data_IF_617813663846
#
_entry.id   IF_617813663846
#
_cell.length_a   1.000
_cell.length_b   1.000
_cell.length_c   1.000
_cell.angle_alpha   90.00
_cell.angle_beta   90.00
_cell.angle_gamma   90.00
#
_symmetry.space_group_name_H-M   'P 1'
#
loop_
_entity.id
_entity.type
_entity.pdbx_description
1 polymer ?
#
# COMPACT_ATOMS: atom_id res chain seq x y z
N UNK A 1 6.78 -3.35 -28.40
CA UNK A 1 5.39 -3.17 -28.23
C UNK A 1 5.42 -2.92 -27.11
N UNK A 2 4.83 -1.62 -26.66
CA UNK A 2 4.91 -1.12 -25.72
C UNK A 2 4.23 -1.85 -24.44
N UNK A 3 5.22 -2.37 -23.21
CA UNK A 3 4.66 -3.02 -22.03
C UNK A 3 3.22 -1.87 -21.57
N UNK A 4 1.95 -3.10 -21.40
CA UNK A 4 0.74 -2.48 -21.09
C UNK A 4 1.00 -1.34 -19.84
N UNK A 5 0.26 -0.07 -20.10
CA UNK A 5 0.78 0.70 -18.87
C UNK A 5 0.14 -0.04 -17.96
N UNK A 6 0.92 0.37 -16.49
CA UNK A 6 0.63 -0.15 -15.25
C UNK A 6 -0.73 0.59 -14.35
N UNK A 7 -1.68 -0.67 -14.36
CA UNK A 7 -3.02 -0.18 -13.37
C UNK A 7 -2.89 0.87 -12.11
N UNK A 8 -1.43 0.78 -11.63
CA UNK A 8 -0.73 1.32 -10.48
C UNK A 8 -0.25 2.73 -11.37
N UNK A 9 -0.54 3.95 -10.82
CA UNK A 9 0.14 5.23 -11.10
C UNK A 9 -0.28 6.24 -9.93
N UNK A 10 0.25 7.22 -10.11
CA UNK A 10 0.85 8.41 -9.54
C UNK A 10 -0.83 8.76 -9.11
N UNK A 11 -1.79 9.10 -9.94
CA UNK A 11 -3.42 9.10 -10.09
C UNK A 11 -4.18 7.91 -9.66
N UNK A 12 -3.48 6.98 -9.51
CA UNK A 12 -5.01 5.83 -8.67
C UNK A 12 -5.22 5.52 -8.11
N UNK A 13 -6.43 5.31 -7.64
CA UNK A 13 -7.63 5.22 -6.89
C UNK A 13 -7.74 4.22 -5.99
N UNK A 14 -8.62 4.41 -4.99
CA UNK A 14 -8.78 3.37 -4.18
C UNK A 14 -9.52 2.48 -4.79
N UNK A 15 -9.92 2.68 -5.88
CA UNK A 15 -10.69 1.65 -6.62
C UNK A 15 -10.37 0.75 -7.87
N UNK A 16 -8.71 1.30 -7.98
CA UNK A 16 -8.16 1.12 -9.19
C UNK A 16 -6.97 -0.28 -8.46
N UNK A 17 -6.64 0.10 -6.85
CA UNK A 17 -5.63 -0.69 -5.71
C UNK A 17 -6.62 -1.95 -5.74
N UNK A 18 -8.48 -1.52 -5.20
CA UNK A 18 -8.96 -2.39 -5.60
C UNK A 18 -8.50 -3.97 -6.38
N UNK A 19 -9.12 -3.39 -7.66
CA UNK A 19 -9.38 -4.04 -8.59
C UNK A 19 -7.98 -4.91 -9.02
N UNK A 20 -6.64 -4.74 -8.32
CA UNK A 20 -5.38 -5.61 -8.48
C UNK A 20 -5.37 -6.34 -7.49
N UNK A 21 -5.91 -6.34 -5.82
CA UNK A 21 -6.46 -7.15 -5.22
C UNK A 21 -7.34 -8.22 -4.91
N UNK A 22 -8.62 -8.08 -5.51
CA UNK A 22 -9.68 -8.76 -5.65
C UNK A 22 -10.49 -8.81 -7.01
N UNK A 23 -9.26 -9.74 -7.83
CA UNK A 23 -9.73 -10.22 -9.25
C UNK A 23 -11.00 -10.70 -9.38
N UNK A 24 -11.73 -10.04 -10.36
CA UNK A 24 -13.25 -10.33 -10.30
C UNK A 24 -13.63 -12.08 -11.04
N UNK A 25 -13.08 -12.67 -10.72
CA UNK A 25 -12.83 -14.32 -11.02
C UNK A 25 -12.25 -15.19 -10.34
N UNK A 26 -12.31 -16.10 -9.40
CA UNK A 26 -11.37 -17.29 -9.04
C UNK A 26 -10.74 -17.89 -10.08
N UNK A 27 -9.61 -17.40 -10.21
CA UNK A 27 -8.70 -18.15 -11.37
C UNK A 27 -7.78 -16.76 -12.45
N UNK A 28 -8.64 -16.14 -12.16
CA UNK A 28 -7.82 -14.80 -12.84
C UNK A 28 -6.75 -14.52 -11.91
N UNK A 29 -5.35 -15.00 -12.57
CA UNK A 29 -4.18 -14.72 -11.58
C UNK A 29 -3.94 -13.56 -12.60
N UNK A 30 -4.41 -12.35 -11.92
CA UNK A 30 -4.28 -11.10 -12.49
C UNK A 30 -2.38 -10.80 -11.93
N UNK A 31 -1.60 -11.30 -12.77
CA UNK A 31 -0.11 -11.26 -12.38
C UNK A 31 -0.22 -9.74 -11.24
N UNK A 32 0.35 -9.45 -11.04
CA UNK A 32 0.75 -8.14 -9.68
C UNK A 32 1.37 -7.57 -10.42
N UNK A 33 0.66 -6.39 -10.81
CA UNK A 33 1.51 -5.28 -11.40
C UNK A 33 3.35 -5.03 -11.50
N UNK A 34 3.87 -5.07 -12.53
CA UNK A 34 5.16 -4.75 -12.30
C UNK A 34 5.77 -3.79 -11.11
N UNK A 35 4.77 -3.09 -10.90
CA UNK A 35 5.31 -2.03 -10.02
C UNK A 35 4.78 -2.25 -8.31
N UNK A 36 4.36 -3.51 -8.64
CA UNK A 36 3.96 -3.86 -6.84
C UNK A 36 5.32 -5.00 -6.22
N UNK A 37 5.57 -4.50 -5.64
CA UNK A 37 6.89 -5.35 -4.86
C UNK A 37 6.37 -6.49 -3.98
N UNK A 38 6.68 -7.58 -4.03
CA UNK A 38 6.63 -8.29 -2.88
C UNK A 38 7.78 -9.00 -2.53
N UNK A 39 7.67 -9.51 -1.19
CA UNK A 39 8.86 -9.50 -0.34
C UNK A 39 9.75 -8.89 0.59
N UNK A 40 9.06 -7.43 0.27
CA UNK A 40 9.50 -6.47 1.45
C UNK A 40 8.87 -6.47 2.29
N UNK A 41 9.67 -6.56 3.46
CA UNK A 41 8.23 -6.45 4.87
C UNK A 41 9.20 -4.36 5.17
N UNK A 42 7.65 -3.96 5.07
CA UNK A 42 7.93 -2.40 5.29
C UNK A 42 8.43 -1.89 6.66
N UNK A 43 8.02 -2.56 7.36
CA UNK A 43 8.00 -2.16 8.95
C UNK A 43 9.52 -2.67 9.44
N UNK A 44 10.86 -3.50 8.06
CA UNK A 44 12.33 -3.26 8.45
C UNK A 44 13.29 -1.95 8.14
N UNK A 45 12.37 -1.04 7.43
CA UNK A 45 13.03 0.02 6.20
C UNK A 45 12.61 0.85 7.20
N UNK A 46 13.71 2.08 7.17
CA UNK A 46 12.99 3.72 7.37
C UNK A 46 12.25 4.08 5.67
N UNK A 47 11.23 4.45 5.57
CA UNK A 47 11.18 4.72 4.57
C UNK A 47 11.75 5.33 3.28
N UNK A 48 12.81 6.40 3.62
CA UNK A 48 13.74 7.13 2.98
C UNK A 48 15.08 5.68 1.88
N UNK A 49 14.79 4.74 3.09
CA UNK A 49 16.27 3.46 2.45
C UNK A 49 15.36 2.35 1.87
N UNK A 50 13.77 2.28 1.27
CA UNK A 50 12.93 1.48 0.58
C UNK A 50 13.79 1.83 -0.52
N UNK A 51 13.46 0.21 -1.53
CA UNK A 51 14.70 0.13 -2.70
C UNK A 51 12.96 0.42 -3.61
N UNK A 52 13.76 0.68 -4.46
CA UNK A 52 12.73 0.37 -6.52
C UNK A 52 11.89 1.67 -6.11
N UNK A 53 12.51 3.09 -6.32
CA UNK A 53 11.11 4.15 -6.76
C UNK A 53 10.07 3.52 -7.95
N UNK A 54 9.36 3.80 -7.99
CA UNK A 54 8.18 3.72 -9.15
C UNK A 54 7.36 5.20 -8.88
N UNK A 55 8.11 6.22 -9.69
CA UNK A 55 7.22 7.56 -10.03
C UNK A 55 6.74 8.03 -8.48
N UNK A 56 7.28 8.24 -7.06
CA UNK A 56 7.37 8.88 -6.23
C UNK A 56 6.75 8.06 -5.16
N UNK A 57 5.78 6.97 -5.69
CA UNK A 57 5.62 6.00 -4.44
C UNK A 57 5.87 4.78 -4.80
N UNK A 58 5.65 3.76 -3.71
CA UNK A 58 5.85 2.27 -3.37
C UNK A 58 4.38 1.77 -3.36
N UNK A 59 4.36 0.41 -3.95
CA UNK A 59 3.02 -0.30 -3.75
C UNK A 59 3.92 -1.69 -2.92
N UNK A 60 3.59 -2.23 -2.22
CA UNK A 60 3.83 -3.23 -1.44
C UNK A 60 2.82 -4.49 -1.25
N UNK A 61 3.08 -5.38 -1.74
CA UNK A 61 1.71 -6.26 -0.83
C UNK A 61 2.67 -6.89 0.46
N UNK A 62 1.97 -6.79 1.39
CA UNK A 62 2.35 -7.41 3.16
C UNK A 62 2.96 -8.40 2.99
N UNK A 63 4.15 -8.25 3.23
CA UNK A 63 4.82 -9.50 3.75
C UNK A 63 4.06 -9.87 5.55
N UNK A 64 3.83 -11.61 5.69
CA UNK A 64 2.73 -12.11 6.76
C UNK A 64 3.84 -11.98 8.05
N UNK A 65 5.20 -11.64 7.74
CA UNK A 65 6.55 -11.50 8.94
C UNK A 65 6.41 -9.86 9.19
N UNK A 66 6.03 -9.67 10.14
CA UNK A 66 6.32 -8.81 11.39
C UNK A 66 7.47 -9.16 11.93
N UNK A 67 8.32 -7.72 11.70
CA UNK A 67 9.51 -7.42 12.16
C UNK A 67 9.35 -6.07 12.83
N UNK A 68 9.68 -5.94 14.21
CA UNK A 68 10.11 -4.31 14.94
C UNK A 68 11.63 -4.10 14.35
N UNK A 69 11.69 -3.01 13.52
CA UNK A 69 13.01 -2.20 14.01
C UNK A 69 13.33 -1.54 14.87
N UNK A 70 14.12 -0.44 14.89
CA UNK A 70 14.63 0.17 15.56
C UNK A 70 14.37 1.57 14.91
N UNK A 71 14.39 1.79 13.72
CA UNK A 71 14.09 2.50 12.56
C UNK A 71 13.08 3.89 12.44
N UNK A 72 11.93 3.34 13.55
CA UNK A 72 10.65 4.15 13.88
C UNK A 72 9.51 3.30 13.51
N UNK A 73 8.42 3.87 13.49
CA UNK A 73 7.29 3.36 13.67
C UNK A 73 6.06 4.22 12.53
N UNK A 74 5.24 3.00 12.33
CA UNK A 74 3.68 3.45 11.71
C UNK A 74 2.88 3.53 12.83
N UNK A 75 1.86 5.04 12.95
CA UNK A 75 0.85 5.06 13.73
C UNK A 75 -0.25 5.73 12.39
N UNK A 76 -1.16 4.63 13.04
CA UNK A 76 -2.37 5.26 12.12
C UNK A 76 -2.96 6.43 12.48
N UNK A 77 -3.25 7.26 11.21
CA UNK A 77 -3.76 8.62 11.54
C UNK A 77 -5.29 8.49 10.95
N UNK A 78 -6.35 8.89 11.51
CA UNK A 78 -7.53 9.32 11.04
C UNK A 78 -8.39 7.73 11.34
N UNK A 79 -9.82 8.18 10.52
CA UNK A 79 -10.63 6.78 10.53
C UNK A 79 -10.48 6.32 9.40
N UNK A 80 -10.53 4.95 9.18
CA UNK A 80 -10.25 3.79 8.02
C UNK A 80 -11.64 4.48 7.31
N UNK A 81 -11.39 4.40 5.96
CA UNK A 81 -12.38 4.43 4.66
C UNK A 81 -12.83 3.14 4.26
N UNK A 82 -14.12 3.09 4.14
CA UNK A 82 -15.02 1.82 3.31
C UNK A 82 -14.16 2.13 2.20
N UNK A 83 -14.17 1.18 1.13
CA UNK A 83 -14.11 0.93 -0.19
C UNK A 83 -15.50 0.59 -0.40
N UNK A 84 -16.04 1.10 -1.35
CA UNK A 84 -17.09 0.35 -2.17
C UNK A 84 -17.10 0.30 -3.72
N UNK A 85 -17.33 -1.80 -3.74
CA UNK A 85 -17.24 -2.06 -5.15
C UNK A 85 -18.62 -2.55 -5.64
N UNK A 86 -19.56 -1.73 -6.60
CA UNK A 86 -21.11 -2.94 -6.90
C UNK A 86 -22.06 -2.56 -5.86
N UNK A 87 -21.74 -0.93 -5.18
CA UNK A 87 -22.62 -1.09 -3.84
C UNK A 87 -22.57 -1.68 -2.77
N UNK A 88 -21.65 -2.82 -2.16
CA UNK A 88 -21.04 -3.11 -1.38
C UNK A 88 -19.64 -2.62 -0.82
N UNK A 89 -19.58 -2.83 0.64
CA UNK A 89 -18.24 -2.56 1.28
C UNK A 89 -17.46 -3.76 1.03
N UNK A 90 -16.42 -3.51 0.01
CA UNK A 90 -15.18 -4.26 -0.50
C UNK A 90 -13.81 -4.12 0.23
N UNK A 91 -13.70 -4.01 0.76
CA UNK A 91 -12.22 -3.30 1.66
C UNK A 91 -12.45 -1.90 2.59
N UNK A 92 -11.14 -1.66 2.64
CA UNK A 92 -10.92 -0.20 4.20
C UNK A 92 -9.07 -0.24 3.36
N UNK A 93 -9.33 1.15 2.92
CA UNK A 93 -8.20 2.27 3.43
C UNK A 93 -8.09 3.09 4.57
N UNK A 94 -6.68 2.68 4.78
CA UNK A 94 -6.23 3.62 6.38
C UNK A 94 -5.37 4.23 6.16
N UNK A 95 -4.95 5.33 6.96
CA UNK A 95 -3.79 6.23 6.47
C UNK A 95 -2.92 5.95 7.13
N UNK A 96 -1.49 5.59 7.66
CA UNK A 96 -0.73 5.84 8.84
C UNK A 96 0.17 7.28 8.03
N UNK A 97 1.09 7.24 9.46
CA UNK A 97 2.09 8.51 9.21
C UNK A 97 3.83 7.64 10.13
N UNK A 98 4.68 8.19 9.22
CA UNK A 98 6.09 7.10 9.61
C UNK A 98 6.33 8.02 10.72
N UNK A 99 7.11 7.66 12.13
CA UNK A 99 7.24 8.58 13.11
C UNK A 99 9.10 7.95 13.34
N UNK A 100 9.74 8.76 13.37
CA UNK A 100 11.29 8.46 14.21
C UNK A 100 11.20 8.12 15.75
N UNK A 101 11.95 7.33 15.92
CA UNK A 101 12.17 6.71 17.05
C UNK A 101 11.96 7.56 18.25
N UNK A 102 12.15 8.71 18.00
CA UNK A 102 12.03 10.08 19.29
C UNK A 102 10.86 10.66 18.94
N UNK A 103 9.89 9.64 18.22
CA UNK A 103 8.36 10.69 18.29
C UNK A 103 7.66 11.65 17.25
N UNK A 104 9.17 12.14 16.68
CA UNK A 104 8.97 12.89 15.32
C UNK A 104 8.20 12.44 14.20
N UNK A 105 6.80 13.46 14.43
CA UNK A 105 6.34 13.18 12.78
C UNK A 105 7.45 13.21 11.49
N UNK A 106 7.25 12.47 10.73
CA UNK A 106 7.76 12.75 9.57
C UNK A 106 6.95 12.77 8.20
N UNK A 107 7.50 13.16 7.38
CA UNK A 107 6.51 13.43 5.78
C UNK A 107 6.07 12.52 5.50
N UNK A 108 6.31 10.83 5.71
CA UNK A 108 6.33 9.93 5.03
C UNK A 108 4.41 9.28 5.44
N UNK A 109 4.23 8.98 4.57
CA UNK A 109 2.54 8.50 4.69
C UNK A 109 2.60 7.40 3.69
N UNK A 110 1.17 6.03 4.47
CA UNK A 110 1.37 5.25 4.11
C UNK A 110 -0.40 4.97 3.77
N UNK A 111 -0.65 4.99 2.82
CA UNK A 111 -2.38 4.11 2.65
C UNK A 111 -1.87 2.23 2.86
N UNK A 112 -2.92 1.84 3.64
CA UNK A 112 -3.25 0.37 3.83
C UNK A 112 -4.83 0.39 3.67
N UNK A 113 -4.34 -1.24 2.33
CA UNK A 113 -5.82 -1.12 1.56
C UNK A 113 -5.90 -2.85 2.20
N UNK A 114 -6.89 -3.36 2.77
CA UNK A 114 -7.93 -3.93 2.92
C UNK A 114 -8.76 -4.62 2.35
N UNK A 115 -9.00 -5.94 1.93
CA UNK A 115 -10.15 -6.60 1.54
C UNK A 115 -10.74 -7.93 2.28
N UNK A 116 -11.80 -7.42 2.46
CA UNK A 116 -12.82 -8.60 3.36
C UNK A 116 -13.60 -10.15 3.01
N UNK A 117 -13.08 -10.16 1.90
CA UNK A 117 -13.93 -11.16 0.80
C UNK A 117 -13.31 -12.63 0.31
N UNK A 118 -12.07 -12.29 0.50
CA UNK A 118 -11.24 -13.36 0.40
C UNK A 118 -9.81 -13.69 0.79
N UNK A 119 -8.80 -14.34 1.29
CA UNK A 119 -7.80 -14.30 2.22
C UNK A 119 -7.63 -12.95 2.60
N UNK A 120 -7.22 -12.53 3.24
CA UNK A 120 -6.72 -10.61 3.26
C UNK A 120 -5.97 -10.61 2.73
N UNK A 121 -5.74 -9.79 1.60
CA UNK A 121 -4.83 -9.28 0.93
C UNK A 121 -4.10 -7.96 1.41
N UNK A 122 -3.23 -7.63 1.41
CA UNK A 122 -3.29 -6.16 1.73
C UNK A 122 -1.97 -5.59 0.75
N UNK A 123 -2.67 -4.33 0.66
CA UNK A 123 -1.52 -3.38 0.06
C UNK A 123 -1.42 -2.09 0.78
N UNK A 124 -0.20 -2.25 1.01
CA UNK A 124 0.66 -1.15 1.57
C UNK A 124 1.17 0.05 0.39
N UNK A 125 0.74 1.15 0.40
CA UNK A 125 1.11 2.33 -0.60
C UNK A 125 1.56 2.98 0.25
N UNK A 126 2.79 3.65 -0.62
CA UNK A 126 3.10 4.69 0.37
C UNK A 126 4.09 5.80 -0.23
N UNK A 127 3.82 7.27 0.10
CA UNK A 127 4.38 8.22 -0.63
C UNK A 127 4.99 9.00 0.52
N UNK A 128 6.05 10.28 -0.02
CA UNK A 128 6.33 11.12 0.81
C UNK A 128 5.56 12.52 0.65
N UNK A 129 4.96 13.00 1.31
CA UNK A 129 4.21 14.16 1.57
C UNK A 129 5.24 15.71 1.22
N UNK A 130 5.79 16.24 0.26
CA UNK A 130 6.44 17.40 0.42
C UNK A 130 5.41 18.36 0.90
N UNK A 131 6.05 18.61 2.19
CA UNK A 131 5.66 19.40 3.12
C UNK A 131 6.53 21.04 2.61
N UNK A 132 5.58 22.12 2.25
CA UNK A 132 6.39 23.40 1.45
C UNK A 132 6.71 24.01 2.66
#
# INVERSE_FOLDING_TARGET
MCPPASPLGPDCTGRDIFKVLDPAQPGDHIPLPSDVQTGINLHEYHPENLPGIANGCWYLLRSPFKMETDTGFWKATGDARRIYSDGRVSGWESTREFYEPNDHRTHWVMQEYTITHNVPNLLEVLYGTFQP
#
